data_IF_883954623797
#
_entry.id   IF_883954623797
#
_cell.length_a   1.000
_cell.length_b   1.000
_cell.length_c   1.000
_cell.angle_alpha   90.00
_cell.angle_beta   90.00
_cell.angle_gamma   90.00
#
_symmetry.space_group_name_H-M   'P 1'
#
loop_
_entity.id
_entity.type
_entity.pdbx_description
1 polymer ?
#
# COMPACT_ATOMS: atom_id res chain seq x y z
N UNK A 1 -14.68 -13.23 -15.75
CA UNK A 1 -13.67 -13.26 -14.83
C UNK A 1 -13.71 -11.80 -14.23
N UNK A 2 -14.44 -11.73 -13.16
CA UNK A 2 -14.03 -10.21 -12.61
C UNK A 2 -12.91 -9.80 -12.00
N UNK A 3 -12.48 -8.47 -12.42
CA UNK A 3 -11.21 -8.29 -11.79
C UNK A 3 -11.20 -8.25 -10.35
N UNK A 4 -11.08 -8.92 -9.40
CA UNK A 4 -10.61 -8.46 -8.46
C UNK A 4 -9.61 -7.01 -8.25
N UNK A 5 -10.17 -6.17 -7.84
CA UNK A 5 -9.49 -5.23 -7.65
C UNK A 5 -8.14 -5.01 -7.04
N UNK A 6 -7.06 -4.90 -7.31
CA UNK A 6 -5.92 -5.89 -6.44
C UNK A 6 -5.53 -4.35 -5.67
N UNK A 7 -6.22 -3.90 -5.05
CA UNK A 7 -6.06 -2.92 -4.33
C UNK A 7 -4.46 -3.31 -3.54
N UNK A 8 -3.48 -2.46 -3.76
CA UNK A 8 -2.18 -2.48 -3.10
C UNK A 8 -1.99 -2.75 -1.62
N UNK A 9 -2.75 -1.37 -0.65
CA UNK A 9 -3.34 -1.75 0.53
C UNK A 9 -3.58 -2.56 0.92
N UNK A 10 -4.84 -3.90 0.37
CA UNK A 10 -5.47 -4.81 1.00
C UNK A 10 -4.68 -5.75 1.52
N UNK A 11 -3.16 -6.13 0.05
CA UNK A 11 -2.10 -7.18 0.81
C UNK A 11 -1.57 -7.04 1.81
N UNK A 12 -1.09 -5.63 2.27
CA UNK A 12 -0.34 -5.35 3.26
C UNK A 12 -0.98 -5.22 4.50
N UNK A 13 -2.17 -5.37 4.55
CA UNK A 13 -3.39 -5.56 5.45
C UNK A 13 -3.91 -6.75 5.65
N UNK A 14 -3.95 -7.81 4.49
CA UNK A 14 -3.83 -9.25 4.70
C UNK A 14 -3.16 -9.84 5.66
N UNK A 15 -1.68 -9.44 5.10
CA UNK A 15 -0.25 -10.00 5.97
C UNK A 15 -0.85 -9.44 7.52
N UNK A 16 -1.27 -8.39 8.16
CA UNK A 16 -1.29 -8.09 9.36
C UNK A 16 -2.68 -8.95 10.31
N UNK A 17 -3.69 -8.83 9.04
CA UNK A 17 -4.82 -9.62 9.93
C UNK A 17 -4.91 -11.16 10.05
N UNK A 18 -3.54 -11.89 9.18
CA UNK A 18 -3.38 -12.91 9.21
C UNK A 18 -2.70 -13.48 10.73
N UNK A 19 -1.79 -12.52 10.58
CA UNK A 19 -0.44 -12.83 11.81
C UNK A 19 -0.92 -12.52 13.28
N UNK A 20 -2.94 -11.60 13.61
CA UNK A 20 -3.17 -11.14 14.18
C UNK A 20 -3.97 -12.21 14.62
N UNK A 21 -4.43 -13.23 13.55
CA UNK A 21 -5.49 -14.44 13.32
C UNK A 21 -4.62 -15.36 14.13
N UNK A 22 -3.71 -15.78 13.59
CA UNK A 22 -2.69 -16.99 14.44
C UNK A 22 -2.34 -16.13 15.84
N UNK A 23 -2.38 -15.62 16.89
CA UNK A 23 -1.75 -15.02 17.65
C UNK A 23 -3.06 -14.17 18.69
N UNK A 24 -3.84 -14.36 18.07
CA UNK A 24 -5.22 -13.83 18.77
C UNK A 24 -5.27 -14.69 20.12
N UNK A 25 -5.10 -15.96 20.50
CA UNK A 25 -5.40 -16.79 22.06
C UNK A 25 -3.60 -16.76 23.01
N UNK A 26 -2.67 -16.42 21.55
CA UNK A 26 -1.46 -16.63 22.79
C UNK A 26 -1.48 -15.24 23.47
N UNK A 27 -1.35 -15.08 24.59
CA UNK A 27 -0.95 -14.47 25.76
C UNK A 27 -1.90 -13.44 25.92
N UNK A 28 -1.35 -12.34 26.35
CA UNK A 28 -2.31 -10.93 26.87
C UNK A 28 -2.96 -10.24 25.67
N UNK A 29 -3.62 -9.45 26.11
CA UNK A 29 -4.44 -9.09 24.75
C UNK A 29 -3.37 -7.31 24.64
N UNK A 30 -2.72 -6.75 25.58
CA UNK A 30 -1.85 -5.82 25.42
C UNK A 30 -0.91 -6.25 24.54
N UNK A 31 -0.27 -7.34 24.58
CA UNK A 31 0.63 -7.64 24.00
C UNK A 31 0.39 -7.90 22.32
N UNK A 32 -0.27 -8.39 22.33
CA UNK A 32 -1.49 -8.11 20.93
C UNK A 32 -1.83 -6.91 20.30
N UNK A 33 -2.38 -6.03 20.52
CA UNK A 33 -2.06 -4.61 20.06
C UNK A 33 -0.95 -3.65 19.90
N UNK A 34 0.11 -3.96 21.07
CA UNK A 34 1.34 -3.49 20.65
C UNK A 34 1.62 -4.17 19.50
N UNK A 35 1.59 -5.46 19.25
CA UNK A 35 2.06 -6.65 17.75
C UNK A 35 1.69 -6.13 16.43
N UNK A 36 0.69 -5.62 16.76
CA UNK A 36 -0.37 -4.85 15.36
C UNK A 36 -0.46 -3.70 15.39
N UNK A 37 -0.28 -2.94 16.45
CA UNK A 37 0.53 -1.97 16.58
C UNK A 37 1.27 -1.62 15.25
N UNK A 38 2.38 -1.94 15.80
CA UNK A 38 4.12 -2.27 15.17
C UNK A 38 3.72 -2.50 13.49
N UNK A 39 2.97 -4.01 13.38
CA UNK A 39 2.92 -3.85 12.18
C UNK A 39 2.61 -2.98 11.14
N UNK A 40 1.44 -2.67 11.79
CA UNK A 40 1.16 -1.10 11.14
C UNK A 40 1.40 -0.16 10.74
N UNK A 41 2.35 0.19 11.44
CA UNK A 41 3.87 1.18 11.43
C UNK A 41 4.61 0.85 10.52
N UNK A 42 5.04 -0.51 10.50
CA UNK A 42 6.40 -0.77 9.79
C UNK A 42 5.70 -1.35 7.99
N UNK A 43 4.38 -1.28 8.02
CA UNK A 43 3.89 -1.80 6.58
C UNK A 43 3.23 0.26 6.06
N UNK A 44 3.07 1.15 6.74
CA UNK A 44 3.01 2.38 6.41
C UNK A 44 4.30 3.07 6.10
N UNK A 45 5.39 3.03 7.52
CA UNK A 45 6.75 3.35 7.13
C UNK A 45 7.20 2.87 5.05
N UNK A 46 6.95 1.51 5.08
CA UNK A 46 7.33 1.08 3.77
C UNK A 46 6.74 1.05 2.35
N UNK A 47 5.38 1.90 2.81
CA UNK A 47 4.62 2.22 1.62
C UNK A 47 4.73 3.78 1.52
N UNK A 48 5.27 4.67 2.48
CA UNK A 48 5.38 5.91 2.51
C UNK A 48 6.38 6.34 1.43
N UNK A 49 7.74 5.24 2.02
CA UNK A 49 8.77 5.12 0.84
C UNK A 49 8.59 5.10 0.15
N UNK A 50 7.71 4.04 -0.61
CA UNK A 50 7.39 3.19 -1.99
C UNK A 50 6.87 4.56 -2.60
N UNK A 51 5.56 5.22 -2.16
CA UNK A 51 5.30 6.12 -3.13
C UNK A 51 5.04 7.47 -2.72
N UNK A 52 6.00 7.88 -2.22
CA UNK A 52 6.15 9.12 -1.80
C UNK A 52 6.71 10.16 -2.85
N UNK A 53 7.45 9.60 -3.56
CA UNK A 53 8.15 10.91 -5.37
C UNK A 53 6.55 10.34 -6.34
N UNK A 54 5.51 9.57 -6.20
CA UNK A 54 4.65 9.82 -6.92
C UNK A 54 4.18 11.34 -6.69
N UNK A 55 3.72 11.24 -5.32
CA UNK A 55 2.66 12.37 -4.99
C UNK A 55 2.73 13.49 -5.73
N UNK A 56 4.05 14.14 -5.99
CA UNK A 56 3.78 15.53 -6.70
C UNK A 56 3.52 15.73 -7.97
N UNK A 57 3.68 14.66 -8.53
CA UNK A 57 2.95 13.63 -10.31
C UNK A 57 1.63 13.40 -9.84
N UNK A 58 0.85 13.22 -9.23
CA UNK A 58 -0.64 13.28 -8.59
C UNK A 58 -1.08 14.43 -8.92
N UNK A 59 -0.33 15.28 -7.71
CA UNK A 59 -1.13 16.58 -7.66
C UNK A 59 -0.89 17.99 -8.96
N UNK A 60 0.50 17.48 -9.83
CA UNK A 60 0.46 17.66 -11.17
C UNK A 60 -0.85 17.31 -11.85
N UNK A 61 -1.65 16.83 -12.10
CA UNK A 61 -2.13 15.73 -13.05
C UNK A 61 -1.82 15.39 -13.98
N UNK A 62 -0.73 14.48 -13.93
CA UNK A 62 -0.22 13.81 -14.77
C UNK A 62 -0.96 12.17 -14.58
N UNK A 63 -0.96 11.76 -15.65
CA UNK A 63 -2.12 10.33 -15.77
C UNK A 63 -1.23 9.65 -15.50
N UNK A 64 -1.92 8.58 -14.67
CA UNK A 64 -1.58 7.11 -13.62
C UNK A 64 -2.41 6.11 -14.24
N UNK A 65 -1.99 5.03 -15.57
CA UNK A 65 -2.74 3.17 -15.62
C UNK A 65 -2.49 2.72 -14.61
N UNK A 66 -3.42 2.09 -13.98
CA UNK A 66 -2.70 0.95 -13.16
C UNK A 66 -1.45 1.05 -12.17
N UNK A 67 -1.32 2.64 -11.98
CA UNK A 67 -0.43 2.74 -10.77
C UNK A 67 1.30 3.15 -11.83
N UNK A 68 1.37 2.70 -13.01
CA UNK A 68 1.84 3.77 -13.93
C UNK A 68 1.74 4.97 -14.17
N UNK A 69 3.18 5.71 -14.21
CA UNK A 69 2.86 6.74 -14.93
C UNK A 69 2.99 6.93 -16.36
N UNK A 70 1.58 7.20 -16.98
CA UNK A 70 1.56 7.26 -18.62
C UNK A 70 2.06 8.74 -18.82
N UNK A 71 3.97 8.78 -19.49
CA UNK A 71 3.72 10.05 -20.20
C UNK A 71 3.04 9.94 -21.40
N UNK A 72 2.53 10.94 -21.74
CA UNK A 72 2.11 11.83 -23.11
C UNK A 72 3.67 11.38 -24.09
N UNK A 73 3.97 10.73 -25.59
CA UNK A 73 4.53 10.60 -26.27
C UNK A 73 4.19 12.08 -26.71
N UNK A 74 5.60 12.85 -26.19
CA UNK A 74 5.97 14.19 -26.90
C UNK A 74 5.78 13.85 -28.23
N UNK A 75 4.71 14.14 -29.12
CA UNK A 75 5.25 14.06 -30.53
C UNK A 75 6.45 15.07 -30.80
N UNK A 76 7.05 14.49 -31.08
CA UNK A 76 8.19 14.64 -31.75
C UNK A 76 8.14 15.12 -33.23
N UNK A 77 7.19 16.13 -33.28
CA UNK A 77 6.93 16.86 -34.80
C UNK A 77 7.50 17.44 -34.25
N UNK A 78 8.48 17.60 -35.80
CA UNK A 78 9.59 18.57 -36.35
C UNK A 78 9.35 20.03 -36.27
#
# INVERSE_FOLDING_TARGET
MKAADHQPHRVDLATVKLRTQVTRNAGSPAAVLAMVFKLVESAQARRRRGHCHLVPLVRAGARFESGVLVEREQDTAV
#
